data_IF_957007623308
#
_entry.id   IF_957007623308
#
_cell.length_a   1.000
_cell.length_b   1.000
_cell.length_c   1.000
_cell.angle_alpha   90.00
_cell.angle_beta   90.00
_cell.angle_gamma   90.00
#
_symmetry.space_group_name_H-M   'P 1'
#
loop_
_entity.id
_entity.type
_entity.pdbx_description
1 polymer ?
#
# COMPACT_ATOMS: atom_id res chain seq x y z
N UNK A 1 9.33 -16.10 7.22
CA UNK A 1 7.79 -15.15 6.40
C UNK A 1 8.12 -14.79 5.66
N UNK A 2 8.65 -14.73 4.41
CA UNK A 2 8.84 -13.92 3.52
C UNK A 2 9.18 -14.92 2.22
N UNK A 3 9.50 -16.08 2.59
CA UNK A 3 10.13 -17.21 1.93
C UNK A 3 8.91 -18.03 0.69
N UNK A 4 7.88 -17.36 1.69
CA UNK A 4 6.00 -18.07 0.75
C UNK A 4 5.57 -17.31 0.27
N UNK A 5 5.64 -15.99 0.37
CA UNK A 5 4.88 -15.05 -0.49
C UNK A 5 5.97 -14.55 -2.28
N UNK A 6 6.95 -14.79 -2.38
CA UNK A 6 7.88 -15.05 -3.69
C UNK A 6 7.29 -16.47 -4.70
N UNK A 7 6.83 -17.68 -3.80
CA UNK A 7 6.72 -18.64 -4.33
C UNK A 7 5.10 -19.00 -5.17
N UNK A 8 4.21 -17.81 -4.66
CA UNK A 8 3.10 -17.74 -4.60
C UNK A 8 2.70 -16.74 -5.91
N UNK A 9 3.74 -15.92 -6.42
CA UNK A 9 3.93 -14.81 -7.27
C UNK A 9 3.59 -13.58 -6.76
N UNK A 10 3.34 -13.13 -4.97
CA UNK A 10 2.47 -12.65 -4.73
C UNK A 10 3.47 -11.34 -4.21
N UNK A 11 3.51 -9.89 -5.28
CA UNK A 11 3.92 -8.66 -5.02
C UNK A 11 3.72 -7.81 -3.26
N UNK A 12 4.51 -7.52 -2.38
CA UNK A 12 4.79 -6.91 -1.54
C UNK A 12 5.13 -5.95 -1.49
N UNK A 13 4.83 -4.83 -0.92
CA UNK A 13 5.56 -3.39 -1.01
C UNK A 13 4.79 -3.11 1.00
N UNK A 14 6.71 -2.65 1.15
CA UNK A 14 6.16 -1.88 2.59
C UNK A 14 6.15 -0.80 2.49
N UNK A 15 5.21 -0.60 3.02
CA UNK A 15 4.53 1.28 3.65
C UNK A 15 5.59 1.91 4.93
N UNK A 16 6.16 2.83 5.34
CA UNK A 16 6.95 2.95 6.45
C UNK A 16 6.03 4.45 6.66
N UNK A 17 5.24 4.63 7.96
CA UNK A 17 4.62 5.83 8.40
C UNK A 17 6.07 6.85 8.45
N UNK A 18 6.97 6.37 9.20
CA UNK A 18 8.35 7.49 9.16
C UNK A 18 9.12 7.36 7.90
N UNK A 19 8.42 7.83 6.69
CA UNK A 19 9.12 8.33 5.71
C UNK A 19 10.63 8.39 5.24
N UNK A 20 11.26 6.92 5.35
CA UNK A 20 12.82 7.49 4.74
C UNK A 20 13.14 7.72 3.64
N UNK A 21 14.30 8.37 2.93
CA UNK A 21 14.92 9.19 2.20
C UNK A 21 14.19 8.37 1.04
N UNK A 22 12.97 9.02 -0.24
CA UNK A 22 12.72 8.74 -0.87
C UNK A 22 11.42 7.40 -1.19
N UNK A 23 11.00 7.61 -0.49
CA UNK A 23 9.55 7.02 0.48
C UNK A 23 9.01 8.11 0.09
N UNK A 24 7.62 8.00 -0.14
CA UNK A 24 6.31 9.18 0.24
C UNK A 24 5.11 8.25 0.37
N UNK A 25 4.21 8.44 1.19
CA UNK A 25 3.13 7.82 1.12
C UNK A 25 2.28 9.56 1.91
N UNK A 26 1.14 9.43 1.15
CA UNK A 26 -0.11 10.66 1.06
C UNK A 26 -1.02 9.60 2.43
N UNK A 27 -0.94 9.73 3.56
CA UNK A 27 -1.75 9.26 4.62
C UNK A 27 -3.03 10.40 4.65
N UNK A 28 -2.52 11.65 4.33
CA UNK A 28 -3.69 12.31 4.64
C UNK A 28 -4.99 12.05 3.07
N UNK A 29 -4.44 11.59 2.37
CA UNK A 29 -5.40 11.30 0.80
C UNK A 29 -5.93 9.61 1.18
N UNK A 30 -5.65 9.04 1.80
CA UNK A 30 -6.37 7.63 2.26
C UNK A 30 -7.35 8.11 3.72
N UNK A 31 -7.26 9.10 4.60
CA UNK A 31 -7.68 9.15 5.88
C UNK A 31 -8.73 10.30 4.83
N UNK A 32 -8.91 10.91 4.21
CA UNK A 32 -9.67 11.31 3.14
C UNK A 32 -10.84 10.66 2.44
N UNK A 33 -10.54 9.36 2.54
CA UNK A 33 -11.44 8.48 2.30
C UNK A 33 -13.05 8.06 2.85
N UNK A 34 -13.86 7.57 2.79
CA UNK A 34 -14.85 7.10 3.63
C UNK A 34 -14.71 5.75 4.02
N UNK A 35 -14.72 5.51 5.03
CA UNK A 35 -14.31 3.99 5.66
C UNK A 35 -15.54 3.41 5.34
N UNK A 36 -15.64 1.98 4.44
CA UNK A 36 -16.46 1.23 4.21
C UNK A 36 -16.97 0.65 5.27
N UNK A 37 -15.68 0.01 6.65
CA UNK A 37 -16.22 -0.52 7.71
C UNK A 37 -14.79 0.09 8.72
N UNK A 38 -15.49 0.37 9.88
CA UNK A 38 -14.20 0.61 11.08
C UNK A 38 -14.91 -0.09 12.45
N UNK A 39 -13.76 -0.55 13.07
CA UNK A 39 -13.61 -1.03 14.30
C UNK A 39 -12.77 -0.59 15.26
N UNK A 40 -12.69 -1.51 16.12
CA UNK A 40 -11.82 -0.61 17.36
C UNK A 40 -10.20 0.20 16.71
N UNK A 41 -9.56 -1.20 16.16
CA UNK A 41 -8.02 -1.46 15.64
C UNK A 41 -7.98 -1.32 13.97
N UNK A 42 -9.40 -0.90 13.50
CA UNK A 42 -8.76 -1.54 11.82
C UNK A 42 -9.88 -0.59 11.04
N UNK A 43 -9.60 0.10 10.11
CA UNK A 43 -10.38 1.11 9.15
C UNK A 43 -9.97 0.89 7.66
N UNK A 44 -11.09 0.13 7.30
CA UNK A 44 -10.58 -0.10 5.89
C UNK A 44 -12.10 0.43 4.96
N UNK A 45 -11.11 1.13 3.90
CA UNK A 45 -11.15 2.36 3.49
C UNK A 45 -10.87 1.86 1.73
N UNK A 46 -11.99 2.30 0.68
CA UNK A 46 -11.62 1.73 -0.39
C UNK A 46 -12.29 2.94 -1.47
N UNK A 47 -11.26 3.01 -2.28
CA UNK A 47 -11.19 3.98 -3.17
C UNK A 47 -12.37 3.66 -4.54
N UNK A 48 -12.80 4.80 -5.05
CA UNK A 48 -13.99 4.15 -6.20
C UNK A 48 -13.11 3.69 -7.18
N UNK A 49 -12.59 4.06 -7.92
CA UNK A 49 -11.71 3.14 -8.86
C UNK A 49 -10.30 2.97 -8.24
N UNK A 50 -9.95 1.33 -8.86
CA UNK A 50 -8.86 0.68 -8.29
C UNK A 50 -7.41 1.39 -8.33
N UNK A 51 -7.27 0.92 -7.27
CA UNK A 51 -5.91 2.06 -7.15
C UNK A 51 -4.57 1.02 -8.63
N UNK A 52 -4.03 2.28 -8.69
CA UNK A 52 -2.76 2.05 -9.88
C UNK A 52 -1.90 1.72 -9.14
N UNK A 53 -1.23 0.08 -9.41
CA UNK A 53 0.01 -0.72 -8.61
C UNK A 53 0.97 -1.11 -9.80
N UNK A 54 1.97 -0.61 -9.92
CA UNK A 54 3.39 -1.00 -10.09
C UNK A 54 4.30 -1.49 -9.49
N UNK A 55 4.60 -2.25 -10.21
CA UNK A 55 6.24 -3.19 -9.25
C UNK A 55 7.30 -3.57 -9.52
N UNK A 56 8.68 -3.15 -9.65
CA UNK A 56 9.59 -3.29 -10.64
C UNK A 56 10.78 -4.03 -9.85
N UNK A 57 10.49 -5.11 -9.75
CA UNK A 57 11.38 -6.46 -8.74
C UNK A 57 12.84 -6.20 -9.63
N UNK A 58 13.23 -5.71 -10.63
CA UNK A 58 14.53 -5.56 -10.68
C UNK A 58 15.10 -4.13 -9.92
N UNK A 59 14.81 -3.27 -10.24
CA UNK A 59 15.21 -1.96 -8.92
C UNK A 59 14.43 -1.71 -7.48
N UNK A 60 13.58 -3.02 -7.52
CA UNK A 60 13.26 -3.04 -5.89
C UNK A 60 12.23 -1.20 -5.55
N UNK A 61 11.38 -0.88 -6.46
CA UNK A 61 10.74 0.33 -6.44
C UNK A 61 9.28 0.11 -6.58
N UNK A 62 8.26 0.43 -6.19
CA UNK A 62 6.65 0.52 -6.32
C UNK A 62 6.19 1.87 -5.97
N UNK A 63 5.38 2.26 -7.10
CA UNK A 63 4.38 3.08 -7.52
C UNK A 63 3.21 2.74 -7.19
N UNK A 64 2.32 3.35 -6.44
CA UNK A 64 0.90 3.25 -6.27
C UNK A 64 0.40 4.70 -6.23
N UNK A 65 -1.01 4.65 -6.56
CA UNK A 65 -1.80 6.21 -6.78
C UNK A 65 -3.21 5.67 -6.93
N UNK A 66 -3.94 6.52 -6.17
CA UNK A 66 -5.59 6.59 -6.16
C UNK A 66 -6.32 6.62 -7.54
#
# INVERSE_FOLDING_TARGET
FFQNLTSFNVGYVNVNGYARPGEKLDFAALDALPAVRETEFLRHVRPEKPLRICIDGKTNKAFMAL
#
